data_IF_251143666545
#
_entry.id   IF_251143666545
#
_cell.length_a   1.000
_cell.length_b   1.000
_cell.length_c   1.000
_cell.angle_alpha   90.00
_cell.angle_beta   90.00
_cell.angle_gamma   90.00
#
_symmetry.space_group_name_H-M   'P 1'
#
loop_
_entity.id
_entity.type
_entity.pdbx_description
1 polymer ?
#
# COMPACT_ATOMS: atom_id res chain seq x y z
N UNK A 1 -24.11 -4.70 -13.11
CA UNK A 1 -22.92 -3.98 -13.80
C UNK A 1 -22.42 -5.00 -14.96
N UNK A 2 -22.15 -4.50 -15.90
CA UNK A 2 -21.46 -5.26 -17.09
C UNK A 2 -20.41 -5.89 -17.15
N UNK A 3 -19.95 -5.28 -16.48
CA UNK A 3 -18.20 -5.86 -15.98
C UNK A 3 -17.93 -6.98 -14.99
N UNK A 4 -18.87 -7.09 -14.32
CA UNK A 4 -18.68 -8.28 -12.87
C UNK A 4 -18.71 -9.28 -13.12
N UNK A 5 -19.58 -9.86 -14.31
CA UNK A 5 -20.42 -11.12 -14.94
C UNK A 5 -19.08 -11.54 -15.71
N UNK A 6 -18.30 -10.49 -16.71
CA UNK A 6 -17.45 -10.80 -17.57
C UNK A 6 -16.08 -11.57 -16.59
N UNK A 7 -15.72 -10.91 -15.97
CA UNK A 7 -14.59 -11.28 -14.67
C UNK A 7 -14.54 -12.40 -13.55
N UNK A 8 -16.31 -12.64 -13.92
CA UNK A 8 -16.45 -13.69 -12.63
C UNK A 8 -16.99 -15.06 -13.65
N UNK A 9 -16.78 -15.17 -14.34
CA UNK A 9 -17.67 -16.60 -15.25
C UNK A 9 -16.59 -17.97 -14.78
N UNK A 10 -17.28 -18.92 -14.04
CA UNK A 10 -16.50 -19.96 -13.51
C UNK A 10 -16.51 -21.15 -14.96
N UNK A 11 -17.13 -20.74 -16.29
CA UNK A 11 -16.61 -22.25 -17.01
C UNK A 11 -15.40 -21.67 -17.82
N UNK A 12 -15.38 -19.89 -18.03
CA UNK A 12 -13.96 -19.79 -18.62
C UNK A 12 -12.86 -19.74 -17.69
N UNK A 13 -12.93 -19.57 -16.25
CA UNK A 13 -11.97 -19.44 -15.46
C UNK A 13 -11.37 -21.59 -16.00
N UNK A 14 -12.61 -22.02 -15.49
CA UNK A 14 -11.98 -23.69 -15.80
C UNK A 14 -11.52 -24.06 -17.31
N UNK A 15 -12.08 -23.52 -18.34
CA UNK A 15 -11.14 -23.42 -19.46
C UNK A 15 -9.74 -23.03 -19.39
N UNK A 16 -9.56 -22.13 -18.76
CA UNK A 16 -8.29 -21.36 -18.92
C UNK A 16 -7.40 -22.37 -17.81
N UNK A 17 -7.41 -22.52 -16.51
CA UNK A 17 -7.32 -23.71 -15.53
C UNK A 17 -6.71 -24.70 -16.42
N UNK A 18 -7.79 -25.40 -17.69
CA UNK A 18 -7.26 -26.40 -18.14
C UNK A 18 -6.56 -26.21 -18.76
N UNK A 19 -5.93 -25.54 -19.83
CA UNK A 19 -5.78 -24.73 -21.15
C UNK A 19 -3.88 -24.47 -20.15
N UNK A 20 -4.40 -24.18 -19.22
CA UNK A 20 -2.28 -23.82 -18.48
C UNK A 20 -2.34 -25.43 -17.70
N UNK A 21 -2.99 -26.32 -17.73
CA UNK A 21 -2.46 -28.00 -17.64
C UNK A 21 -2.47 -28.64 -18.63
N UNK A 22 -2.48 -28.24 -20.08
CA UNK A 22 -2.72 -28.87 -20.78
C UNK A 22 -0.88 -28.49 -21.35
N UNK A 23 -0.70 -27.17 -20.83
CA UNK A 23 0.50 -26.78 -21.00
C UNK A 23 1.92 -27.61 -20.22
N UNK A 24 3.16 -28.07 -21.64
CA UNK A 24 4.30 -28.66 -20.90
C UNK A 24 5.16 -27.61 -20.55
N UNK A 25 5.03 -27.05 -19.03
CA UNK A 25 5.50 -26.18 -18.79
C UNK A 25 6.66 -26.21 -17.80
N UNK A 26 8.21 -25.69 -17.36
CA UNK A 26 9.05 -26.24 -16.39
C UNK A 26 8.44 -25.97 -15.16
N UNK A 27 9.03 -25.56 -14.25
CA UNK A 27 9.01 -25.34 -12.94
C UNK A 27 9.17 -23.59 -12.79
N UNK A 28 7.66 -23.10 -12.44
CA UNK A 28 7.82 -22.10 -12.47
C UNK A 28 7.85 -20.77 -11.28
N UNK A 29 7.82 -19.76 -10.85
CA UNK A 29 7.78 -19.20 -9.48
C UNK A 29 7.47 -17.94 -10.19
N UNK A 30 6.30 -17.42 -9.75
CA UNK A 30 5.56 -16.33 -9.95
C UNK A 30 5.59 -15.63 -8.80
N UNK A 31 6.12 -14.39 -8.73
CA UNK A 31 6.09 -13.34 -7.78
C UNK A 31 4.65 -12.66 -7.98
N UNK A 32 3.83 -12.38 -7.28
CA UNK A 32 2.70 -11.52 -7.31
C UNK A 32 3.32 -10.17 -5.83
N UNK A 33 3.01 -8.93 -6.53
CA UNK A 33 3.75 -7.83 -5.99
C UNK A 33 2.39 -6.62 -5.58
N UNK A 34 1.33 -7.27 -5.11
CA UNK A 34 0.31 -6.44 -4.33
C UNK A 34 -0.90 -7.65 -3.93
N UNK A 35 -1.19 -6.63 -2.89
CA UNK A 35 -1.38 -7.18 -1.52
C UNK A 35 -2.91 -7.72 -1.95
N UNK A 36 -3.51 -6.68 -3.02
CA UNK A 36 -4.86 -7.33 -3.67
C UNK A 36 -5.06 -8.87 -4.23
N UNK A 37 -3.64 -8.79 -4.48
CA UNK A 37 -3.45 -10.55 -5.30
C UNK A 37 -3.36 -11.35 -4.65
N UNK A 38 -2.52 -11.37 -3.29
CA UNK A 38 -2.58 -12.30 -2.79
C UNK A 38 -4.02 -12.67 -2.10
N UNK A 39 -4.34 -11.60 -1.42
CA UNK A 39 -6.02 -11.68 -1.14
C UNK A 39 -7.18 -12.58 -2.45
N UNK A 40 -6.82 -11.98 -3.95
CA UNK A 40 -7.54 -12.65 -4.74
C UNK A 40 -7.12 -13.94 -4.81
N UNK A 41 -6.00 -14.75 -4.77
CA UNK A 41 -5.50 -15.57 -5.18
C UNK A 41 -6.06 -16.63 -4.22
N UNK A 42 -5.54 -16.38 -3.18
CA UNK A 42 -6.04 -17.25 -1.37
C UNK A 42 -7.53 -17.38 -1.91
N UNK A 43 -8.71 -16.07 -2.42
CA UNK A 43 -9.58 -16.40 -2.11
C UNK A 43 -10.27 -17.17 -3.36
N UNK A 44 -9.63 -17.33 -4.21
CA UNK A 44 -10.19 -18.05 -5.47
C UNK A 44 -9.28 -20.00 -5.59
N UNK A 45 -8.37 -19.85 -4.41
CA UNK A 45 -7.70 -21.12 -4.06
C UNK A 45 -6.70 -21.31 -5.56
N UNK A 46 -6.37 -20.50 -5.87
CA UNK A 46 -5.48 -21.00 -7.39
C UNK A 46 -4.46 -21.61 -6.62
N UNK A 47 -4.10 -21.29 -5.87
CA UNK A 47 -2.75 -22.28 -5.69
C UNK A 47 -2.88 -23.84 -5.38
N UNK A 48 -3.73 -24.28 -5.24
CA UNK A 48 -4.74 -25.66 -5.20
C UNK A 48 -5.23 -26.13 -5.96
N UNK A 49 -5.45 -25.06 -7.42
CA UNK A 49 -6.09 -25.54 -8.49
C UNK A 49 -4.83 -25.60 -9.62
N UNK A 50 -4.13 -24.59 -9.93
CA UNK A 50 -2.85 -24.77 -10.78
C UNK A 50 -1.96 -25.95 -10.41
N UNK A 51 -1.18 -26.23 -11.69
CA UNK A 51 -0.37 -27.38 -11.84
C UNK A 51 0.77 -27.51 -10.79
N UNK A 52 0.94 -28.49 -10.15
CA UNK A 52 2.03 -28.19 -9.07
C UNK A 52 3.37 -27.87 -9.20
N UNK A 53 3.76 -27.54 -10.54
CA UNK A 53 5.32 -26.64 -10.61
C UNK A 53 4.90 -25.26 -11.35
N UNK A 54 3.75 -24.96 -10.40
CA UNK A 54 3.66 -23.15 -10.73
C UNK A 54 3.05 -23.15 -9.66
N UNK A 55 4.38 -21.85 -8.58
CA UNK A 55 4.24 -21.57 -7.27
C UNK A 55 3.93 -20.29 -7.72
N UNK A 56 2.88 -19.26 -7.03
CA UNK A 56 2.68 -18.59 -6.67
C UNK A 56 2.65 -17.79 -5.28
N UNK A 57 3.90 -17.11 -5.25
CA UNK A 57 4.87 -16.33 -4.43
C UNK A 57 4.42 -14.82 -3.89
N UNK A 58 4.08 -14.45 -2.46
CA UNK A 58 3.80 -13.21 -2.17
C UNK A 58 5.33 -12.78 -2.10
N UNK A 59 5.29 -11.31 -2.82
CA UNK A 59 6.53 -10.37 -2.81
C UNK A 59 5.85 -8.81 -1.96
N UNK A 60 6.44 -7.98 -1.79
CA UNK A 60 6.77 -6.83 -1.40
C UNK A 60 5.50 -5.79 -2.03
N UNK A 61 3.90 -5.96 -1.51
CA UNK A 61 3.05 -5.70 -2.74
C UNK A 61 2.59 -4.44 -1.76
N UNK A 62 2.49 -4.13 -0.40
CA UNK A 62 1.94 -3.33 0.60
C UNK A 62 2.73 -2.44 1.00
N UNK A 63 2.40 -0.66 0.80
CA UNK A 63 3.31 0.27 1.56
C UNK A 63 3.36 0.26 2.95
N UNK A 64 2.29 -0.16 3.64
CA UNK A 64 2.12 -0.09 4.83
C UNK A 64 3.06 -0.83 5.92
N UNK A 65 3.31 -2.48 4.95
CA UNK A 65 3.79 -3.58 5.64
C UNK A 65 5.44 -3.10 5.25
N UNK A 66 5.99 -2.12 4.39
CA UNK A 66 7.12 -2.44 4.29
C UNK A 66 7.68 -1.04 5.00
N UNK A 67 6.64 -0.03 5.72
CA UNK A 67 7.19 0.89 6.32
C UNK A 67 7.98 0.58 7.74
N UNK A 68 8.79 1.00 7.87
CA UNK A 68 10.09 0.36 8.40
C UNK A 68 9.81 0.87 10.38
N UNK A 69 9.51 0.02 11.33
CA UNK A 69 9.20 0.18 12.66
C UNK A 69 9.95 1.24 13.38
N UNK A 70 11.30 1.98 13.19
CA UNK A 70 11.60 2.76 13.84
C UNK A 70 11.29 4.22 13.27
N UNK A 71 10.45 3.88 12.14
CA UNK A 71 9.87 5.23 11.63
C UNK A 71 8.51 5.60 12.41
N UNK A 72 7.46 4.42 12.45
CA UNK A 72 6.33 4.02 13.10
C UNK A 72 7.06 4.63 14.48
N UNK A 73 7.68 3.99 15.17
CA UNK A 73 8.40 4.89 16.34
C UNK A 73 8.61 6.36 16.92
N UNK A 74 9.17 6.98 15.48
CA UNK A 74 9.13 8.23 15.62
C UNK A 74 7.79 9.31 15.16
N UNK A 75 7.07 8.43 14.67
CA UNK A 75 5.18 8.98 14.36
C UNK A 75 4.90 8.71 15.80
N UNK A 76 4.64 7.82 16.14
CA UNK A 76 4.41 7.62 17.77
C UNK A 76 4.66 8.69 18.82
N UNK A 77 5.81 8.63 18.98
CA UNK A 77 7.11 10.18 19.73
C UNK A 77 5.92 11.06 18.72
N UNK A 78 5.83 11.54 17.80
CA UNK A 78 5.44 13.15 17.59
C UNK A 78 3.83 13.00 18.04
N UNK A 79 2.90 12.03 17.72
CA UNK A 79 1.77 11.75 18.02
C UNK A 79 1.37 12.41 19.54
N UNK A 80 2.61 12.41 20.14
CA UNK A 80 2.11 12.98 21.90
C UNK A 80 2.78 14.38 21.60
N UNK A 81 2.97 14.99 20.97
CA UNK A 81 3.62 16.72 21.28
C UNK A 81 2.75 17.36 21.25
N UNK A 82 2.37 18.49 22.28
CA UNK A 82 1.24 19.20 22.27
C UNK A 82 0.80 20.09 21.16
N UNK A 83 -0.63 20.17 20.71
CA UNK A 83 -0.74 20.73 19.20
C UNK A 83 -0.36 20.54 18.33
N UNK A 84 -0.38 19.04 18.22
CA UNK A 84 0.33 18.22 16.80
C UNK A 84 -1.67 17.06 16.50
N UNK A 85 -1.66 17.35 15.40
CA UNK A 85 -2.29 16.30 14.81
C UNK A 85 -1.94 15.40 14.03
N UNK A 86 -2.15 14.54 14.05
CA UNK A 86 -1.75 13.34 12.94
C UNK A 86 -3.12 12.88 12.45
N UNK A 87 -2.64 12.54 11.25
CA UNK A 87 -3.58 12.57 10.05
C UNK A 87 -3.38 11.47 8.96
N UNK A 88 -3.86 10.16 8.58
CA UNK A 88 -3.49 9.06 7.93
C UNK A 88 -4.59 8.45 7.19
N UNK A 89 -4.31 7.54 6.50
CA UNK A 89 -5.08 6.13 5.84
C UNK A 89 -5.23 5.10 7.06
N UNK A 90 -7.01 4.80 6.80
CA UNK A 90 -6.77 3.65 8.20
C UNK A 90 -6.29 2.44 8.43
N UNK A 91 -5.60 2.28 7.35
CA UNK A 91 -4.61 1.17 7.12
C UNK A 91 -3.52 1.23 8.37
N UNK A 92 -2.75 2.28 8.79
CA UNK A 92 -1.37 2.85 9.45
C UNK A 92 -1.72 2.86 10.52
N UNK A 93 -3.23 2.96 11.10
CA UNK A 93 -3.78 3.10 12.59
C UNK A 93 -3.21 2.06 13.97
N UNK A 94 -3.07 0.80 13.16
CA UNK A 94 -3.14 -0.56 13.45
C UNK A 94 -1.38 -0.92 13.40
N UNK A 95 -0.69 -0.14 12.45
CA UNK A 95 0.97 -0.43 12.25
C UNK A 95 1.74 -0.11 13.70
N UNK A 96 2.26 -1.21 14.29
CA UNK A 96 3.20 -0.99 15.56
C UNK A 96 4.43 -0.64 14.86
N UNK A 97 4.77 0.04 15.98
CA UNK A 97 6.23 0.41 16.11
C UNK A 97 7.09 -0.65 15.99
N UNK A 98 8.58 -0.38 16.98
CA UNK A 98 9.44 -1.55 17.80
C UNK A 98 8.73 -2.32 19.12
N UNK A 99 7.89 -1.42 19.90
CA UNK A 99 6.90 -2.14 20.73
C UNK A 99 5.99 -3.09 20.61
N UNK A 100 5.68 -4.20 21.01
CA UNK A 100 4.46 -4.82 20.44
C UNK A 100 3.25 -4.09 20.72
N UNK A 101 2.40 -3.64 20.18
CA UNK A 101 0.68 -3.33 20.77
C UNK A 101 1.00 -1.74 20.66
N UNK A 102 2.09 -1.11 20.11
CA UNK A 102 2.11 0.35 20.37
C UNK A 102 1.67 0.94 19.01
N UNK A 103 1.17 1.22 18.79
CA UNK A 103 0.17 1.75 17.44
C UNK A 103 -0.69 3.51 17.76
N UNK A 104 -1.11 4.06 16.30
CA UNK A 104 -1.41 5.20 16.45
C UNK A 104 -2.97 5.15 17.58
N UNK A 105 -4.12 4.02 16.61
CA UNK A 105 -5.18 3.73 17.70
C UNK A 105 -4.45 3.63 19.21
N UNK A 106 -3.96 2.82 19.50
CA UNK A 106 -4.00 2.84 21.30
C UNK A 106 -3.30 3.99 21.61
N UNK A 107 -2.54 5.23 20.90
CA UNK A 107 -2.05 6.49 21.08
C UNK A 107 -3.37 7.53 21.17
N UNK A 108 -4.08 7.27 20.14
CA UNK A 108 -5.54 7.95 20.27
C UNK A 108 -6.49 7.75 21.03
N UNK A 109 -6.19 6.32 21.70
CA UNK A 109 -7.00 6.28 23.03
C UNK A 109 -6.46 6.68 24.16
N UNK A 110 -5.21 7.08 23.96
CA UNK A 110 -4.79 7.52 25.17
C UNK A 110 -4.53 9.56 25.37
N UNK A 111 -5.24 10.12 24.51
CA UNK A 111 -5.35 11.61 23.98
C UNK A 111 -4.31 11.84 23.15
N UNK A 112 -3.56 11.18 22.30
CA UNK A 112 -3.17 11.86 20.95
C UNK A 112 -4.07 12.09 20.02
N UNK A 113 -4.12 13.20 19.59
CA UNK A 113 -4.93 13.93 18.46
C UNK A 113 -4.58 12.73 17.07
N UNK A 114 -4.99 12.00 16.62
CA UNK A 114 -5.09 10.79 15.51
C UNK A 114 -6.19 10.81 14.96
N UNK A 115 -6.43 11.63 13.80
CA UNK A 115 -7.22 11.23 12.84
C UNK A 115 -7.56 10.40 11.44
N UNK A 116 -8.38 10.30 11.25
CA UNK A 116 -8.16 8.92 10.25
C UNK A 116 -8.73 10.32 8.94
N UNK A 117 -8.23 10.08 7.58
CA UNK A 117 -8.69 10.68 6.40
C UNK A 117 -8.96 9.73 5.20
N UNK A 118 -9.45 10.44 4.23
CA UNK A 118 -9.84 9.51 2.81
C UNK A 118 -9.18 9.99 1.98
N UNK A 119 -8.19 11.20 2.14
CA UNK A 119 -7.75 12.23 1.27
C UNK A 119 -6.49 13.31 2.07
N UNK A 120 -5.23 13.45 1.53
CA UNK A 120 -4.05 13.91 2.16
C UNK A 120 -5.09 16.01 1.77
N UNK A 121 -5.98 16.01 1.17
CA UNK A 121 -6.65 17.14 0.97
C UNK A 121 -7.79 17.29 2.28
N UNK A 122 -8.75 16.25 2.64
CA UNK A 122 -9.34 16.44 4.13
C UNK A 122 -8.46 16.75 5.32
N UNK A 123 -6.84 16.98 5.21
CA UNK A 123 -5.85 17.21 6.21
C UNK A 123 -5.55 18.39 5.82
N UNK A 124 -5.46 18.99 4.94
CA UNK A 124 -5.24 20.23 4.52
C UNK A 124 -6.72 21.37 5.21
N UNK A 125 -7.69 21.04 4.84
CA UNK A 125 -8.88 20.80 4.76
C UNK A 125 -8.97 21.67 6.17
N UNK A 126 -8.61 20.50 7.17
CA UNK A 126 -8.58 20.38 8.44
C UNK A 126 -7.59 21.18 9.29
N UNK A 127 -6.42 21.61 8.74
CA UNK A 127 -5.40 22.48 9.33
C UNK A 127 -5.78 23.71 8.66
N UNK A 128 -6.44 24.49 7.67
CA UNK A 128 -7.36 25.54 7.47
C UNK A 128 -8.24 26.18 8.44
N UNK A 129 -8.83 25.00 9.07
CA UNK A 129 -10.11 25.30 9.80
C UNK A 129 -9.52 25.36 11.43
N UNK A 130 -8.04 24.80 11.92
CA UNK A 130 -7.61 24.74 12.43
C UNK A 130 -6.08 25.74 12.40
N UNK A 131 -6.06 26.70 12.58
CA UNK A 131 -4.63 27.41 12.30
C UNK A 131 -3.67 27.15 13.56
N UNK A 132 -4.09 27.21 14.72
CA UNK A 132 -3.16 27.35 15.54
C UNK A 132 -2.60 25.66 16.11
N UNK A 133 -3.22 24.23 15.19
CA UNK A 133 -2.17 23.37 15.31
C UNK A 133 -1.67 22.68 14.49
N UNK A 134 -0.65 21.94 14.47
CA UNK A 134 0.19 21.50 13.33
C UNK A 134 -0.33 20.46 12.80
N UNK A 135 -0.73 19.77 11.24
CA UNK A 135 -1.40 18.79 10.94
C UNK A 135 0.08 18.27 10.27
N UNK A 136 0.12 17.12 10.58
CA UNK A 136 1.11 15.93 9.60
C UNK A 136 0.55 15.11 9.36
N UNK A 137 0.35 14.98 8.20
CA UNK A 137 -0.20 14.02 6.92
C UNK A 137 0.90 12.92 7.13
N UNK A 138 0.47 11.76 7.22
CA UNK A 138 0.94 10.33 6.94
C UNK A 138 0.79 10.29 5.57
N UNK A 139 1.89 10.22 4.36
CA UNK A 139 1.57 9.82 3.22
C UNK A 139 2.22 8.95 2.93
N UNK A 140 1.49 7.67 3.01
CA UNK A 140 2.01 5.63 2.42
C UNK A 140 0.88 5.22 1.22
N UNK A 141 1.88 4.94 0.65
CA UNK A 141 1.37 4.39 -1.26
C UNK A 141 2.19 4.50 -2.40
N UNK A 142 2.15 3.92 -2.54
CA UNK A 142 3.09 4.00 -4.14
C UNK A 142 2.65 5.07 -4.96
N UNK A 143 2.71 5.00 -6.55
CA UNK A 143 2.88 5.71 -7.44
C UNK A 143 1.68 6.26 -7.47
N UNK A 144 0.03 5.19 -7.30
CA UNK A 144 -1.17 5.41 -7.67
C UNK A 144 -1.41 6.97 -6.30
N UNK A 145 -0.90 6.38 -5.11
CA UNK A 145 -1.01 7.92 -4.45
C UNK A 145 -0.45 8.78 -4.34
N UNK A 146 1.08 9.41 -4.74
CA UNK A 146 1.57 10.20 -4.71
C UNK A 146 1.16 11.64 -5.71
N UNK A 147 0.36 11.23 -6.75
CA UNK A 147 -0.06 12.63 -7.71
C UNK A 147 -1.21 13.35 -6.45
N UNK A 148 -2.02 12.31 -5.82
CA UNK A 148 -2.93 13.13 -4.76
C UNK A 148 -2.35 14.24 -3.76
N UNK A 149 -1.29 13.04 -3.08
CA UNK A 149 -0.52 13.93 -1.84
C UNK A 149 0.80 15.19 -2.55
N UNK A 150 1.00 14.70 -3.79
CA UNK A 150 1.92 16.39 -4.04
C UNK A 150 1.04 17.56 -4.39
N UNK A 151 -0.02 17.07 -4.76
CA UNK A 151 -1.20 18.21 -5.15
C UNK A 151 -1.61 18.80 -3.96
N UNK A 152 -1.77 17.83 -2.89
CA UNK A 152 -1.99 18.41 -1.23
C UNK A 152 -1.00 19.51 -0.47
N UNK A 153 -0.02 19.08 -1.42
CA UNK A 153 1.43 19.94 -0.82
C UNK A 153 1.08 21.58 -1.68
N UNK A 154 0.90 21.32 -2.99
CA UNK A 154 1.04 22.24 -3.73
C UNK A 154 0.07 23.06 -3.55
N UNK A 155 -0.98 22.62 -3.07
CA UNK A 155 -2.40 23.73 -2.52
C UNK A 155 -2.08 24.29 -1.01
N UNK A 156 -1.16 23.53 -0.26
CA UNK A 156 -1.04 23.84 1.19
C UNK A 156 -0.19 25.50 1.19
N UNK A 157 1.15 25.11 -0.15
CA UNK A 157 1.65 26.42 -0.84
C UNK A 157 0.89 26.97 -1.57
N UNK A 158 -0.13 27.46 -2.17
CA UNK A 158 -0.35 28.01 -2.96
C UNK A 158 -1.45 28.99 -1.59
N UNK A 159 -2.68 28.64 -0.88
CA UNK A 159 -3.10 28.83 0.09
C UNK A 159 -2.22 29.56 1.50
N UNK A 160 -0.45 29.31 1.21
CA UNK A 160 -0.21 30.01 2.55
C UNK A 160 -0.17 29.43 3.74
N UNK A 161 -0.21 28.05 3.46
CA UNK A 161 -0.73 27.49 4.81
C UNK A 161 0.97 26.84 5.44
N UNK A 162 0.78 27.25 7.02
CA UNK A 162 2.21 26.93 7.21
C UNK A 162 2.42 25.80 8.25
N UNK A 163 1.06 25.50 9.16
CA UNK A 163 0.51 24.46 10.10
C UNK A 163 0.23 23.08 9.19
N UNK A 164 0.51 22.92 7.95
CA UNK A 164 0.63 21.74 7.31
C UNK A 164 1.83 20.83 6.72
N UNK A 165 1.84 19.98 7.50
CA UNK A 165 3.28 18.96 6.64
C UNK A 165 2.86 17.81 6.13
N UNK A 166 4.10 17.09 5.37
CA UNK A 166 4.02 15.84 4.79
C UNK A 166 5.04 14.89 5.48
N UNK A 167 4.81 13.78 6.15
CA UNK A 167 5.19 12.73 6.60
C UNK A 167 5.36 11.89 4.74
N UNK A 168 6.22 11.80 4.35
CA UNK A 168 6.06 10.97 3.36
C UNK A 168 6.91 9.55 3.61
N UNK A 169 5.93 8.76 3.46
CA UNK A 169 5.83 7.30 3.62
C UNK A 169 5.56 6.99 2.22
N UNK A 170 5.70 7.32 1.12
CA UNK A 170 5.66 7.00 -0.54
C UNK A 170 7.31 6.02 -0.61
N UNK A 171 6.48 5.00 -1.18
CA UNK A 171 7.09 3.74 -1.74
C UNK A 171 7.05 3.84 -3.52
N UNK A 172 8.44 3.85 -4.27
CA UNK A 172 8.35 3.18 -5.88
C UNK A 172 8.48 1.40 -6.31
N UNK A 173 7.95 1.31 -6.70
CA UNK A 173 7.87 -0.10 -7.37
C UNK A 173 8.59 -0.28 -8.01
N UNK A 174 9.11 0.58 -8.91
CA UNK A 174 10.64 0.27 -9.56
C UNK A 174 11.92 -0.33 -8.97
N UNK A 175 12.30 0.53 -7.88
CA UNK A 175 13.17 0.58 -7.26
C UNK A 175 13.19 -0.94 -6.33
N UNK A 176 12.12 -1.11 -5.84
CA UNK A 176 12.07 -2.54 -4.83
C UNK A 176 11.88 -3.78 -5.97
N UNK A 177 11.11 -3.99 -7.11
CA UNK A 177 11.28 -4.70 -8.22
C UNK A 177 13.43 -4.83 -8.35
N UNK A 178 13.99 -3.84 -8.69
CA UNK A 178 15.32 -3.93 -9.13
C UNK A 178 15.95 -4.89 -8.08
N UNK A 179 15.63 -3.88 -6.71
CA UNK A 179 16.82 -4.87 -5.33
C UNK A 179 16.36 -5.96 -5.61
N UNK A 180 14.73 -6.74 -6.04
CA UNK A 180 14.95 -8.34 -5.73
C UNK A 180 15.30 -8.71 -7.24
N UNK A 181 15.42 -8.60 -8.56
CA UNK A 181 16.06 -9.29 -9.88
C UNK A 181 17.64 -9.04 -9.43
N UNK A 182 18.09 -8.03 -9.02
CA UNK A 182 19.88 -7.78 -8.56
C UNK A 182 19.79 -8.48 -7.36
N UNK A 183 19.05 -9.39 -6.59
CA UNK A 183 19.60 -10.09 -5.36
C UNK A 183 20.70 -11.36 -6.03
N UNK A 184 21.36 -11.77 -5.53
CA UNK A 184 22.32 -12.97 -5.62
C UNK A 184 21.46 -14.57 -5.31
N UNK A 185 20.63 -14.17 -4.62
CA UNK A 185 19.15 -15.43 -4.46
C UNK A 185 18.49 -15.37 -5.34
N UNK A 186 18.04 -14.34 -6.29
CA UNK A 186 16.72 -14.39 -6.89
C UNK A 186 16.66 -16.10 -7.67
N UNK A 187 15.23 -15.81 -7.76
CA UNK A 187 14.81 -17.54 -8.14
C UNK A 187 13.43 -17.40 -8.40
N UNK A 188 12.89 -16.19 -9.41
CA UNK A 188 11.77 -16.18 -9.70
C UNK A 188 11.65 -15.92 -11.76
N UNK A 189 10.55 -16.95 -11.78
CA UNK A 189 10.77 -16.70 -13.50
C UNK A 189 9.96 -15.71 -13.91
N UNK A 190 8.64 -14.70 -12.66
CA UNK A 190 8.17 -13.94 -13.79
C UNK A 190 7.46 -13.23 -12.46
N UNK A 191 7.00 -12.10 -12.57
CA UNK A 191 6.27 -11.12 -11.38
C UNK A 191 4.43 -10.81 -12.23
N UNK A 192 3.92 -10.89 -11.01
CA UNK A 192 2.36 -10.53 -11.68
C UNK A 192 2.46 -9.13 -11.18
N UNK A 193 2.38 -8.34 -12.22
CA UNK A 193 2.08 -6.87 -11.67
C UNK A 193 0.88 -6.02 -11.40
N UNK A 194 0.54 -5.08 -10.53
CA UNK A 194 -0.74 -4.37 -10.47
C UNK A 194 -0.99 -3.93 -11.61
N UNK A 195 -1.43 -4.01 -12.36
CA UNK A 195 -2.33 -2.95 -13.57
C UNK A 195 -2.48 -1.53 -12.75
N UNK A 196 -2.81 -1.61 -11.59
CA UNK A 196 -3.49 -0.07 -11.49
C UNK A 196 -2.18 0.76 -11.85
N UNK A 197 -0.80 -0.12 -10.92
CA UNK A 197 0.37 0.95 -11.30
C UNK A 197 0.66 1.14 -12.81
N UNK A 198 0.64 -0.36 -13.44
CA UNK A 198 1.12 0.16 -14.96
C UNK A 198 0.43 0.82 -15.25
N UNK A 199 -0.90 1.72 -15.20
CA UNK A 199 -1.54 2.76 -15.88
C UNK A 199 -0.84 4.02 -15.79
N UNK A 200 -0.17 4.03 -14.48
CA UNK A 200 0.58 5.10 -14.19
C UNK A 200 1.49 5.09 -14.70
N UNK A 201 2.74 4.46 -14.61
CA UNK A 201 3.98 4.15 -15.20
C UNK A 201 4.41 3.57 -16.56
N UNK A 202 3.26 2.83 -17.23
CA UNK A 202 3.45 2.99 -18.49
C UNK A 202 3.74 0.94 -17.96
N UNK A 203 4.23 0.18 -19.63
CA UNK A 203 4.46 -1.35 -19.43
C UNK A 203 5.98 -1.13 -19.43
#
# INVERSE_FOLDING_TARGET
>A
MLYEAQFRNPAGAGKLIQAIRDMDLPELWIMEICGTHTMSIAKAGLRQILPPHIHLISGPGCPVCVTPSGVMDEVLRISQLPNVTITTYGDLLRVPGSVPGDNLQRRSAQGADVRMVYSPMDSLDMAEQEPDREFIFLGVGFETTAPGTAIAVQEAKARGRKNFSLLSLLKRTEPAMRAIIESDDFNVSGFLCPGHVATILGE
#
